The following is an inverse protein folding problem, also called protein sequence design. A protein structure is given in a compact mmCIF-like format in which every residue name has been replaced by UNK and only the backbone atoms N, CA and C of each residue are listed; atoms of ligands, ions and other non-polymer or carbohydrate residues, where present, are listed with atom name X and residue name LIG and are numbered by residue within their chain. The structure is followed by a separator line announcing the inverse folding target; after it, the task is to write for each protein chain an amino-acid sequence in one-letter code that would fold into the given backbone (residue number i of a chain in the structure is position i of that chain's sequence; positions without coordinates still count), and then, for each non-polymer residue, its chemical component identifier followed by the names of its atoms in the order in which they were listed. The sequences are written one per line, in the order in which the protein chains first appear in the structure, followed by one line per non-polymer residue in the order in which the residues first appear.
data_IF_558632895269
#
_entry.id   IF_558632895269
#
_cell.length_a   1.000
_cell.length_b   1.000
_cell.length_c   1.000
_cell.angle_alpha   90.00
_cell.angle_beta   90.00
_cell.angle_gamma   90.00
#
_symmetry.space_group_name_H-M   'P 1'
#
loop_
_entity.id
_entity.type
_entity.pdbx_description
1 polymer ?
#
# COMPACT_ATOMS: atom_id res chain seq x y z
N UNK A 1 12.86 10.32 -7.39
CA UNK A 1 13.09 11.28 -8.60
C UNK A 1 14.65 11.84 -8.92
N UNK A 2 14.61 12.56 -10.32
CA UNK A 2 16.49 12.66 -10.92
C UNK A 2 16.39 14.08 -10.58
N UNK A 3 17.35 14.61 -11.25
CA UNK A 3 18.13 16.17 -10.96
C UNK A 3 17.31 16.88 -11.87
N UNK A 4 16.95 16.21 -13.20
CA UNK A 4 16.21 17.19 -14.32
C UNK A 4 14.43 17.11 -13.63
N UNK A 5 13.76 16.39 -12.86
CA UNK A 5 12.40 16.23 -12.03
C UNK A 5 12.92 17.38 -11.12
N UNK A 6 13.88 17.51 -10.19
CA UNK A 6 13.67 18.24 -9.52
C UNK A 6 13.68 19.82 -9.46
N UNK A 7 14.58 20.02 -10.46
CA UNK A 7 14.71 21.43 -11.81
C UNK A 7 13.49 21.56 -12.26
N UNK A 8 12.98 20.83 -12.64
CA UNK A 8 11.28 21.37 -13.04
C UNK A 8 10.43 21.86 -11.86
N UNK A 9 10.74 20.96 -10.71
CA UNK A 9 9.62 21.03 -9.79
C UNK A 9 9.91 22.00 -8.98
N UNK A 10 11.12 22.65 -9.58
CA UNK A 10 12.04 24.16 -8.96
C UNK A 10 11.87 25.13 -9.52
N UNK A 11 10.78 24.99 -11.02
CA UNK A 11 10.60 25.73 -12.26
C UNK A 11 9.55 26.32 -11.91
N UNK A 12 8.13 24.92 -11.22
CA UNK A 12 7.03 25.46 -10.80
C UNK A 12 7.05 26.14 -9.30
N UNK A 13 7.55 25.54 -8.37
CA UNK A 13 7.95 26.77 -7.41
C UNK A 13 7.93 27.95 -7.40
N UNK A 14 9.27 28.26 -8.04
CA UNK A 14 9.75 29.79 -8.78
C UNK A 14 8.49 30.57 -8.90
N UNK A 15 7.96 30.49 -9.96
CA UNK A 15 6.41 30.81 -10.88
C UNK A 15 5.88 30.94 -9.65
N UNK A 16 6.15 30.76 -8.29
CA UNK A 16 4.52 30.68 -7.37
C UNK A 16 5.13 31.70 -6.58
N UNK A 17 6.97 31.39 -5.21
CA UNK A 17 7.14 32.04 -4.57
C UNK A 17 9.00 33.03 -5.14
N UNK A 18 8.95 33.46 -6.84
CA UNK A 18 9.66 33.97 -6.99
C UNK A 18 11.04 33.73 -6.48
N UNK A 19 11.56 32.20 -6.36
CA UNK A 19 12.89 31.87 -6.26
C UNK A 19 13.50 31.99 -7.48
N UNK A 20 14.59 32.07 -7.26
CA UNK A 20 15.73 32.14 -8.13
C UNK A 20 16.22 30.45 -8.29
N UNK A 21 16.23 29.63 -9.14
CA UNK A 21 16.64 28.39 -9.37
C UNK A 21 17.59 28.57 -9.99
N UNK A 22 19.40 27.56 -9.05
CA UNK A 22 20.37 27.18 -9.29
C UNK A 22 20.52 25.97 -9.56
N UNK A 23 21.93 25.40 -10.10
CA UNK A 23 22.28 24.12 -10.25
C UNK A 23 22.49 23.37 -8.33
N UNK A 24 23.19 24.39 -7.83
CA UNK A 24 23.41 24.16 -6.46
C UNK A 24 22.32 23.86 -5.62
N UNK A 25 21.25 24.63 -5.50
CA UNK A 25 19.71 23.91 -4.91
C UNK A 25 19.21 23.09 -5.86
N UNK A 26 19.28 22.81 -7.16
CA UNK A 26 18.73 21.44 -7.92
C UNK A 26 19.70 20.18 -6.94
N UNK A 27 20.77 20.32 -6.82
CA UNK A 27 21.82 19.38 -6.01
C UNK A 27 21.01 19.16 -4.99
N UNK A 28 21.23 20.22 -3.77
CA UNK A 28 20.81 20.39 -2.70
C UNK A 28 19.45 19.61 -2.56
N UNK A 29 18.40 20.29 -3.42
CA UNK A 29 17.06 19.73 -3.42
C UNK A 29 16.71 18.05 -3.66
N UNK A 30 17.61 17.65 -4.64
CA UNK A 30 17.28 16.25 -4.72
C UNK A 30 18.22 15.37 -3.67
N UNK A 31 19.24 15.83 -3.08
CA UNK A 31 19.69 15.12 -2.47
C UNK A 31 18.38 14.97 -0.93
N UNK A 32 17.70 15.90 -0.85
CA UNK A 32 16.52 15.82 0.25
C UNK A 32 15.78 14.80 -0.41
N UNK A 33 15.49 14.97 -1.81
CA UNK A 33 14.23 14.39 -2.30
C UNK A 33 13.95 13.29 -3.13
N UNK A 34 15.73 12.88 -3.44
CA UNK A 34 15.51 11.23 -4.93
C UNK A 34 14.62 10.16 -4.36
N UNK A 35 14.57 9.97 -3.07
CA UNK A 35 13.93 8.71 -2.42
C UNK A 35 12.25 9.24 -2.66
N UNK A 36 11.08 10.36 -3.56
CA UNK A 36 10.69 9.88 -3.64
C UNK A 36 9.96 9.94 -5.33
N UNK A 37 8.85 9.37 -5.88
CA UNK A 37 8.21 9.63 -6.90
C UNK A 37 8.07 11.07 -7.27
N UNK A 38 8.16 11.43 -8.76
CA UNK A 38 8.39 12.92 -9.00
C UNK A 38 6.34 12.96 -9.19
N UNK A 39 5.74 12.66 -9.16
CA UNK A 39 4.32 12.61 -9.22
C UNK A 39 3.84 13.22 -8.21
N UNK A 40 4.69 12.41 -6.88
CA UNK A 40 4.38 12.64 -5.91
C UNK A 40 4.28 13.76 -4.95
N UNK A 41 5.92 14.34 -5.66
CA UNK A 41 6.47 15.80 -5.13
C UNK A 41 5.57 16.83 -5.83
N UNK A 42 5.23 16.69 -7.01
CA UNK A 42 4.22 17.67 -7.61
C UNK A 42 2.92 17.76 -7.07
N UNK A 43 2.68 16.87 -6.45
CA UNK A 43 0.97 16.63 -6.06
C UNK A 43 1.52 17.95 -4.59
N UNK A 44 2.35 16.99 -3.58
CA UNK A 44 2.42 17.35 -2.47
C UNK A 44 2.98 19.56 -2.73
N UNK A 45 3.72 19.91 -3.71
CA UNK A 45 3.87 21.13 -3.93
C UNK A 45 2.94 21.72 -4.28
N UNK A 46 1.91 21.54 -5.28
CA UNK A 46 0.25 21.60 -5.49
C UNK A 46 -0.43 22.15 -4.02
N UNK A 47 -0.20 20.72 -3.37
CA UNK A 47 -0.69 20.98 -1.51
C UNK A 47 -0.60 21.97 -0.94
N UNK A 48 0.45 22.43 -1.16
CA UNK A 48 1.67 22.88 -0.04
C UNK A 48 0.66 24.89 -0.51
N UNK A 49 0.73 25.05 -1.67
CA UNK A 49 0.68 26.43 -1.89
C UNK A 49 -1.11 26.57 -2.15
N UNK A 50 -2.01 25.24 -2.03
CA UNK A 50 -3.60 25.56 -1.87
C UNK A 50 -3.93 25.80 -0.93
N UNK A 51 -3.00 25.40 0.36
CA UNK A 51 -3.59 25.03 2.23
C UNK A 51 -2.15 26.06 2.32
N UNK A 52 -1.12 27.11 2.28
CA UNK A 52 -0.28 27.61 2.76
C UNK A 52 0.06 28.55 1.95
N UNK A 53 0.47 29.73 2.61
CA UNK A 53 1.43 30.43 2.23
C UNK A 53 2.94 30.96 2.30
N UNK A 54 3.11 29.90 2.91
CA UNK A 54 4.55 29.78 3.28
C UNK A 54 5.52 29.23 2.42
N UNK A 55 6.77 30.06 2.28
CA UNK A 55 8.01 29.57 1.26
C UNK A 55 8.18 28.17 1.60
N UNK A 56 8.33 27.89 -0.22
CA UNK A 56 8.70 26.10 0.09
C UNK A 56 9.54 25.40 0.37
N UNK A 57 9.91 24.60 1.31
CA UNK A 57 11.35 23.68 1.38
C UNK A 57 11.02 22.64 1.03
N UNK A 58 12.37 21.64 0.91
CA UNK A 58 11.89 20.21 0.76
C UNK A 58 11.47 19.58 1.96
N UNK A 59 11.65 19.77 3.38
CA UNK A 59 11.02 19.33 4.11
C UNK A 59 9.13 19.57 4.41
N UNK A 60 8.70 20.47 3.61
CA UNK A 60 7.19 20.66 3.37
C UNK A 60 6.82 19.76 2.30
N UNK A 61 7.35 19.11 1.26
CA UNK A 61 7.12 18.06 0.16
C UNK A 61 7.04 16.90 1.19
N UNK A 62 8.58 16.55 1.89
CA UNK A 62 8.66 15.37 2.53
C UNK A 62 7.43 14.62 3.40
N UNK A 63 7.12 15.59 4.43
CA UNK A 63 5.87 15.85 4.92
C UNK A 63 4.95 15.72 4.04
N UNK A 64 4.30 16.06 3.16
CA UNK A 64 3.03 15.63 2.52
C UNK A 64 3.32 14.54 1.74
N UNK A 65 4.45 14.35 1.29
CA UNK A 65 4.25 12.52 0.30
C UNK A 65 4.03 11.71 1.06
N UNK A 66 3.85 11.84 3.16
CA UNK A 66 3.76 10.96 3.22
C UNK A 66 2.15 10.78 4.08
N UNK A 67 1.79 12.24 3.50
CA UNK A 67 0.29 11.51 3.87
C UNK A 67 -0.45 11.63 2.67
N UNK A 68 0.35 11.86 1.53
CA UNK A 68 -0.58 11.64 0.32
C UNK A 68 -0.30 9.52 0.46
N UNK A 69 0.71 9.44 0.77
CA UNK A 69 1.17 7.82 0.59
C UNK A 69 -0.08 7.30 1.73
N UNK A 70 0.00 7.77 2.66
CA UNK A 70 -1.13 7.14 3.50
C UNK A 70 -2.26 6.92 3.19
N UNK A 71 -2.49 8.18 2.36
CA UNK A 71 -4.09 8.46 1.81
C UNK A 71 -4.46 6.96 0.30
N UNK A 72 -3.31 7.30 -0.39
CA UNK A 72 -3.11 5.94 -1.55
C UNK A 72 -3.10 4.66 -0.93
N UNK A 73 -2.55 4.29 -0.18
CA UNK A 73 -2.69 3.08 0.81
C UNK A 73 -3.74 2.37 1.70
N UNK A 74 -4.57 3.46 1.85
CA UNK A 74 -5.99 3.25 2.47
C UNK A 74 -6.88 3.15 1.09
N UNK A 75 -7.03 4.19 0.31
CA UNK A 75 -8.21 3.74 -0.76
C UNK A 75 -7.33 2.34 -1.51
N UNK A 76 -6.09 1.84 -2.25
CA UNK A 76 -6.25 0.69 -2.21
C UNK A 76 -6.45 -0.83 -1.30
N UNK A 77 -6.55 -0.36 -0.08
CA UNK A 77 -6.91 -1.57 0.56
C UNK A 77 -8.75 -1.59 0.66
N UNK A 78 -9.14 -0.26 0.60
CA UNK A 78 -10.86 0.22 0.45
C UNK A 78 -11.20 -1.04 -0.34
N UNK A 79 -10.68 -0.77 -1.65
CA UNK A 79 -10.77 -1.15 -3.09
C UNK A 79 -10.43 -2.38 -3.18
N UNK A 80 -9.27 -3.08 -2.41
CA UNK A 80 -9.46 -4.19 -2.17
C UNK A 80 -10.46 -5.35 -1.36
N UNK A 81 -11.21 -4.36 -0.06
CA UNK A 81 -12.14 -5.06 0.27
C UNK A 81 -13.50 -4.83 -0.50
N UNK A 82 -14.02 -4.15 -1.42
CA UNK A 82 -14.75 -4.07 -2.16
C UNK A 82 -14.72 -5.33 -3.48
N UNK A 83 -13.43 -6.04 -3.29
CA UNK A 83 -13.55 -7.10 -3.96
C UNK A 83 -14.69 -8.73 -3.55
N UNK A 84 -15.67 -8.76 -4.47
CA UNK A 84 -16.45 -9.67 -3.86
C UNK A 84 -15.78 -10.61 -3.38
N UNK A 85 -16.23 -11.44 -1.92
CA UNK A 85 -15.06 -12.62 -0.99
C UNK A 85 -15.71 -13.90 -2.28
N UNK A 86 -14.27 -14.24 -2.62
CA UNK A 86 -14.19 -15.55 -3.10
C UNK A 86 -15.38 -16.62 -3.38
N UNK A 87 -16.60 -16.74 -3.35
CA UNK A 87 -17.68 -17.46 -3.31
C UNK A 87 -16.79 -18.88 -2.73
N UNK A 88 -17.60 -19.20 -1.70
CA UNK A 88 -17.29 -20.74 -0.99
C UNK A 88 -17.88 -21.63 -2.15
N UNK A 89 -17.36 -22.30 -2.51
CA UNK A 89 -17.19 -23.33 -3.45
C UNK A 89 -17.41 -24.76 -2.56
N UNK A 90 -18.17 -25.10 -2.04
CA UNK A 90 -18.30 -26.65 -1.00
C UNK A 90 -19.30 -27.08 -2.04
N UNK A 91 -17.67 -28.26 -2.98
CA UNK A 91 -18.96 -29.58 -3.19
C UNK A 91 -19.86 -30.15 -2.56
N UNK A 92 -20.64 -30.49 -2.09
CA UNK A 92 -21.47 -30.73 -0.77
C UNK A 92 -21.49 -32.66 -1.41
N UNK A 93 -22.05 -32.79 -2.37
CA UNK A 93 -22.41 -34.38 -2.39
C UNK A 93 -20.84 -34.54 -2.23
N UNK A 94 -19.50 -34.73 -2.89
CA UNK A 94 -18.21 -34.91 -3.01
C UNK A 94 -18.28 -34.76 -1.29
N UNK A 95 -17.98 -34.08 -0.64
CA UNK A 95 -17.94 -34.08 1.23
C UNK A 95 -18.95 -34.96 2.03
N UNK A 96 -20.15 -34.82 1.36
CA UNK A 96 -21.08 -36.28 2.09
C UNK A 96 -20.85 -37.90 1.43
N UNK A 97 -19.67 -37.49 0.71
CA UNK A 97 -19.21 -39.00 0.13
C UNK A 97 -18.11 -39.33 0.82
N UNK A 98 -17.12 -38.10 1.01
CA UNK A 98 -15.79 -38.22 1.83
C UNK A 98 -16.16 -38.58 3.10
N UNK A 99 -17.01 -38.05 3.72
CA UNK A 99 -17.73 -38.02 5.27
C UNK A 99 -18.31 -39.62 5.76
N UNK A 100 -19.31 -40.44 4.66
CA UNK A 100 -19.71 -41.49 4.86
C UNK A 100 -18.88 -42.45 4.53
N UNK A 101 -17.63 -42.19 3.57
CA UNK A 101 -16.39 -43.08 3.93
C UNK A 101 -15.61 -42.94 5.13
N UNK A 102 -15.56 -42.00 5.56
CA UNK A 102 -14.75 -41.91 7.31
C UNK A 102 -15.61 -42.32 7.89
N UNK A 103 -16.77 -42.12 7.93
CA UNK A 103 -17.66 -43.09 8.86
C UNK A 103 -17.73 -44.28 9.00
N UNK A 104 -18.14 -44.77 7.53
CA UNK A 104 -18.07 -46.32 7.63
C UNK A 104 -16.53 -47.06 7.78
N UNK A 105 -15.63 -46.19 7.57
CA UNK A 105 -14.01 -46.78 8.12
C UNK A 105 -13.72 -46.53 9.60
N UNK A 106 -14.20 -45.65 9.98
CA UNK A 106 -14.21 -45.32 11.60
C UNK A 106 -15.23 -46.78 12.33
N UNK A 107 -16.28 -47.09 11.59
CA UNK A 107 -17.26 -47.96 12.07
C UNK A 107 -16.97 -49.46 12.32
N UNK A 108 -16.09 -49.48 11.56
CA UNK A 108 -14.98 -51.16 10.78
C UNK A 108 -13.64 -51.02 11.86
N UNK A 109 -13.00 -50.14 12.23
CA UNK A 109 -11.79 -49.81 12.83
C UNK A 109 -11.96 -48.63 14.09
N UNK A 110 -12.58 -48.85 15.40
CA UNK A 110 -13.13 -48.38 16.26
C UNK A 110 -11.67 -48.23 16.94
N UNK A 111 -10.77 -48.92 16.94
CA UNK A 111 -9.54 -48.36 17.92
C UNK A 111 -8.72 -47.58 16.53
N UNK A 112 -8.79 -47.19 15.67
CA UNK A 112 -8.17 -46.35 14.95
C UNK A 112 -8.87 -45.09 15.11
N UNK A 113 -10.25 -44.73 15.28
CA UNK A 113 -10.84 -43.76 15.90
C UNK A 113 -10.69 -42.88 17.22
N UNK A 114 -10.55 -44.24 17.96
CA UNK A 114 -9.58 -43.60 19.21
C UNK A 114 -8.38 -43.13 19.82
N UNK A 115 -7.20 -43.84 18.27
CA UNK A 115 -6.19 -43.26 18.76
C UNK A 115 -6.00 -41.51 17.73
N UNK A 116 -6.49 -41.64 16.55
CA UNK A 116 -6.72 -40.14 15.89
C UNK A 116 -7.50 -39.34 16.73
N UNK A 117 -8.89 -39.54 17.83
CA UNK A 117 -9.45 -38.70 18.60
C UNK A 117 -7.83 -38.32 19.86
N UNK A 118 -7.19 -39.31 19.71
CA UNK A 118 -6.12 -38.34 20.88
C UNK A 118 -6.63 -39.05 22.44
N UNK A 119 -7.67 -40.36 22.43
CA UNK A 119 -8.31 -40.90 23.28
C UNK A 119 -7.42 -42.17 23.88
N UNK A 120 -6.12 -42.15 23.53
CA UNK A 120 -5.57 -43.47 24.33
C UNK A 120 -4.24 -42.93 25.40
N UNK A 121 -4.83 -43.62 26.59
CA UNK A 121 -3.42 -43.21 27.30
C UNK A 121 -2.08 -43.27 27.34
#
# INVERSE_FOLDING_TARGET
MNQTEVAKLLTVASAIDNRTVSDEQVIAWHAALRHLPFEVAQEALVRHFRDSTEYLLPGHISKQAKVIRAEQEREARIRRQIEPPRPITLDRPALEAETAQWTAFYRQHPEQRALDAGRVP
#
